data_IF_439788344588
#
_entry.id   IF_439788344588
#
_cell.length_a   1.000
_cell.length_b   1.000
_cell.length_c   1.000
_cell.angle_alpha   90.00
_cell.angle_beta   90.00
_cell.angle_gamma   90.00
#
_symmetry.space_group_name_H-M   'P 1'
#
loop_
_entity.id
_entity.type
_entity.pdbx_description
1 polymer ?
#
# COMPACT_ATOMS: atom_id res chain seq x y z
N UNK A 1 -39.79 4.84 -40.12
CA UNK A 1 -38.74 4.92 -39.44
C UNK A 1 -37.69 4.27 -38.75
N UNK A 2 -38.28 3.12 -38.95
CA UNK A 2 -37.43 1.81 -37.91
C UNK A 2 -36.05 1.47 -38.47
N UNK A 3 -36.07 1.53 -40.09
CA UNK A 3 -34.71 1.49 -40.90
C UNK A 3 -33.58 1.86 -40.20
N UNK A 4 -33.62 3.16 -39.91
CA UNK A 4 -32.59 3.66 -38.93
C UNK A 4 -32.48 3.61 -37.84
N UNK A 5 -32.95 3.32 -37.17
CA UNK A 5 -33.09 2.24 -35.81
C UNK A 5 -31.98 0.94 -35.17
N UNK A 6 -32.66 0.39 -36.90
CA UNK A 6 -31.94 -1.46 -36.69
C UNK A 6 -30.09 -0.68 -36.77
N UNK A 7 -30.24 -0.01 -38.28
CA UNK A 7 -28.77 0.14 -38.12
C UNK A 7 -27.94 1.11 -37.02
N UNK A 8 -28.50 2.17 -36.41
CA UNK A 8 -28.13 2.29 -35.07
C UNK A 8 -28.09 1.23 -33.68
N UNK A 9 -28.48 0.21 -33.47
CA UNK A 9 -28.64 -0.29 -32.73
C UNK A 9 -27.65 -1.57 -33.18
N UNK A 10 -27.17 -1.42 -34.42
CA UNK A 10 -26.27 -2.64 -34.71
C UNK A 10 -24.70 -2.28 -34.83
N UNK A 11 -24.78 -0.70 -34.54
CA UNK A 11 -23.36 0.17 -34.64
C UNK A 11 -22.78 0.38 -32.91
N UNK A 12 -23.78 -0.41 -32.29
CA UNK A 12 -23.23 -1.00 -30.72
C UNK A 12 -22.96 -2.08 -30.52
N UNK A 13 -21.71 -2.17 -31.42
CA UNK A 13 -21.20 -3.63 -31.41
C UNK A 13 -20.11 -3.48 -30.32
N UNK A 14 -20.44 -4.05 -28.92
CA UNK A 14 -19.62 -3.96 -27.24
C UNK A 14 -18.05 -4.20 -28.22
N UNK A 15 -17.56 -3.34 -28.17
CA UNK A 15 -16.24 -3.40 -27.99
C UNK A 15 -15.36 -4.20 -27.43
N UNK A 16 -16.05 -4.39 -25.98
CA UNK A 16 -15.11 -4.94 -25.50
C UNK A 16 -15.62 -6.92 -25.97
N UNK A 17 -16.36 -7.28 -26.97
CA UNK A 17 -16.42 -8.56 -26.68
C UNK A 17 -15.47 -8.77 -27.83
N UNK A 18 -14.35 -7.98 -29.04
CA UNK A 18 -13.45 -8.59 -29.64
C UNK A 18 -12.64 -8.00 -28.88
N UNK A 19 -12.06 -7.32 -27.57
CA UNK A 19 -11.01 -7.13 -27.02
C UNK A 19 -10.83 -8.44 -26.21
N UNK A 20 -11.93 -9.32 -25.70
CA UNK A 20 -11.74 -9.98 -24.87
C UNK A 20 -10.73 -11.48 -25.36
N UNK A 21 -11.31 -11.94 -26.32
CA UNK A 21 -10.33 -13.09 -26.74
C UNK A 21 -8.92 -12.69 -27.52
N UNK A 22 -8.31 -12.07 -27.77
CA UNK A 22 -7.17 -11.11 -27.56
C UNK A 22 -6.34 -11.35 -26.46
N UNK A 23 -6.50 -10.74 -25.64
CA UNK A 23 -6.31 -10.59 -23.54
C UNK A 23 -6.57 -12.26 -23.56
N UNK A 24 -7.30 -12.51 -23.68
CA UNK A 24 -7.52 -14.33 -23.27
C UNK A 24 -6.52 -15.21 -23.83
N UNK A 25 -6.05 -14.31 -25.03
CA UNK A 25 -4.89 -15.51 -25.95
C UNK A 25 -3.81 -14.93 -25.30
N UNK A 26 -3.30 -13.62 -25.26
CA UNK A 26 -2.27 -12.93 -24.78
C UNK A 26 -1.78 -13.44 -23.18
N UNK A 27 -2.63 -13.19 -22.48
CA UNK A 27 -2.64 -14.11 -20.87
C UNK A 27 -2.16 -15.50 -21.13
N UNK A 28 -2.78 -16.14 -22.29
CA UNK A 28 -2.57 -17.71 -21.91
C UNK A 28 -0.86 -17.64 -22.57
N UNK A 29 -0.46 -16.91 -23.55
CA UNK A 29 0.80 -17.31 -24.22
C UNK A 29 2.27 -16.46 -22.64
N UNK A 30 1.49 -15.57 -22.37
CA UNK A 30 2.41 -15.30 -20.93
C UNK A 30 2.44 -16.19 -20.02
N UNK A 31 1.23 -17.39 -20.01
CA UNK A 31 1.09 -17.87 -18.59
C UNK A 31 1.74 -19.25 -19.00
N UNK A 32 1.78 -19.53 -20.41
CA UNK A 32 2.54 -21.12 -20.67
C UNK A 32 4.16 -20.49 -20.92
N UNK A 33 4.72 -19.86 -21.10
CA UNK A 33 5.94 -18.99 -21.53
C UNK A 33 6.48 -18.79 -19.41
N UNK A 34 5.30 -18.90 -18.46
CA UNK A 34 5.91 -18.48 -17.38
C UNK A 34 5.77 -19.71 -16.71
N UNK A 35 4.78 -20.92 -16.94
CA UNK A 35 4.99 -22.39 -16.92
C UNK A 35 5.86 -22.80 -17.32
N UNK A 36 6.08 -22.93 -18.57
CA UNK A 36 7.67 -23.29 -18.99
C UNK A 36 8.88 -23.10 -18.45
N UNK A 37 9.20 -21.24 -18.21
CA UNK A 37 10.03 -20.90 -16.97
C UNK A 37 10.15 -21.81 -15.96
N UNK A 38 8.78 -21.77 -15.18
CA UNK A 38 9.00 -22.40 -13.99
C UNK A 38 9.31 -24.49 -14.00
N UNK A 39 8.92 -24.80 -14.98
CA UNK A 39 9.02 -26.50 -14.88
C UNK A 39 11.05 -26.23 -14.99
N UNK A 40 11.27 -26.04 -15.81
CA UNK A 40 12.46 -25.42 -16.19
C UNK A 40 13.67 -25.48 -15.31
N UNK A 41 12.94 -24.26 -14.16
CA UNK A 41 13.41 -24.34 -13.11
C UNK A 41 13.64 -25.28 -12.03
N UNK A 42 12.65 -25.94 -12.24
CA UNK A 42 11.74 -26.80 -11.09
C UNK A 42 12.63 -28.13 -11.43
N UNK A 43 12.88 -28.51 -12.80
CA UNK A 43 13.53 -29.95 -13.21
C UNK A 43 14.83 -29.14 -12.84
N UNK A 44 15.41 -28.20 -13.13
CA UNK A 44 16.81 -28.38 -12.71
C UNK A 44 17.07 -28.06 -10.92
N UNK A 45 16.19 -27.21 -10.75
CA UNK A 45 16.33 -27.42 -8.70
C UNK A 45 15.81 -29.11 -8.59
N UNK A 46 15.10 -29.43 -8.72
CA UNK A 46 14.88 -31.07 -8.38
C UNK A 46 16.34 -31.92 -8.64
N UNK A 47 16.53 -32.03 -9.90
CA UNK A 47 18.05 -33.01 -10.17
C UNK A 47 19.25 -32.14 -9.04
N UNK A 48 19.20 -30.85 -8.95
CA UNK A 48 20.53 -30.69 -7.99
C UNK A 48 19.52 -30.98 -6.02
N UNK A 49 18.36 -30.98 -6.42
CA UNK A 49 17.89 -31.56 -5.04
C UNK A 49 17.79 -32.85 -5.01
N UNK A 50 18.02 -33.46 -5.63
CA UNK A 50 18.39 -35.01 -5.61
C UNK A 50 19.96 -35.46 -5.34
N UNK A 51 20.79 -34.00 -5.75
CA UNK A 51 22.14 -34.26 -5.86
C UNK A 51 22.37 -33.98 -3.95
N UNK A 52 21.74 -33.08 -3.61
CA UNK A 52 21.99 -32.79 -1.99
C UNK A 52 21.35 -33.27 -1.26
N UNK A 53 20.38 -33.75 -1.15
CA UNK A 53 19.68 -34.42 -0.80
C UNK A 53 18.96 -36.14 -0.67
N UNK A 54 19.75 -37.05 -0.47
CA UNK A 54 19.52 -38.26 -0.79
C UNK A 54 18.74 -39.42 -0.53
N UNK A 55 17.65 -39.63 -1.35
CA UNK A 55 16.09 -39.96 -1.25
C UNK A 55 15.98 -40.63 0.26
N UNK A 56 16.75 -41.38 1.20
CA UNK A 56 16.39 -42.37 2.17
C UNK A 56 15.81 -41.24 3.12
N UNK A 57 16.30 -39.84 3.58
CA UNK A 57 15.98 -38.76 4.85
C UNK A 57 15.22 -38.00 4.39
N UNK A 58 14.64 -37.92 3.39
CA UNK A 58 13.55 -36.73 2.69
C UNK A 58 12.35 -36.71 3.57
N UNK A 59 11.29 -37.14 3.67
CA UNK A 59 10.10 -36.87 4.84
C UNK A 59 10.67 -36.06 5.70
N UNK A 60 11.45 -37.25 6.92
CA UNK A 60 11.50 -36.19 8.31
C UNK A 60 12.71 -34.67 8.01
N UNK A 61 13.29 -35.02 7.19
CA UNK A 61 13.95 -33.69 7.68
C UNK A 61 13.24 -32.62 6.92
N UNK A 62 12.43 -32.59 5.45
CA UNK A 62 11.78 -31.30 4.62
C UNK A 62 10.31 -31.75 6.07
N UNK A 63 9.78 -32.23 6.34
CA UNK A 63 8.67 -31.90 7.48
C UNK A 63 9.66 -31.39 9.00
N UNK A 64 10.53 -31.66 9.19
CA UNK A 64 10.99 -30.74 10.22
C UNK A 64 11.46 -29.51 9.36
N UNK A 65 12.43 -28.78 8.14
CA UNK A 65 12.45 -27.77 7.69
C UNK A 65 11.20 -26.80 7.37
N UNK A 66 10.04 -27.75 6.92
CA UNK A 66 9.00 -27.08 6.77
C UNK A 66 7.85 -26.52 7.67
N UNK A 67 8.41 -27.42 9.52
CA UNK A 67 7.51 -27.04 10.48
C UNK A 67 8.65 -26.40 11.07
N UNK A 68 9.56 -25.85 10.85
CA UNK A 68 10.80 -24.62 11.37
C UNK A 68 10.55 -23.49 10.75
N UNK A 69 10.47 -23.35 9.45
CA UNK A 69 9.64 -21.92 8.12
C UNK A 69 8.47 -21.22 8.94
N UNK A 70 7.31 -22.53 9.04
CA UNK A 70 5.99 -22.46 9.40
C UNK A 70 6.05 -22.03 11.21
N UNK A 71 6.60 -22.54 12.22
CA UNK A 71 6.57 -22.21 13.54
C UNK A 71 7.60 -21.09 13.53
N UNK A 72 8.54 -20.87 12.89
CA UNK A 72 9.53 -19.51 13.14
C UNK A 72 9.65 -18.64 12.17
N UNK A 73 9.31 -18.58 11.10
CA UNK A 73 9.83 -18.00 10.19
C UNK A 73 8.40 -17.15 10.32
N UNK A 74 7.46 -17.48 10.08
CA UNK A 74 6.03 -17.16 9.75
C UNK A 74 5.59 -15.98 10.98
N UNK A 75 6.51 -16.32 12.73
CA UNK A 75 5.59 -15.19 13.15
C UNK A 75 6.52 -14.58 13.63
N UNK A 76 7.63 -14.39 13.31
CA UNK A 76 8.80 -13.64 13.25
C UNK A 76 8.47 -12.84 11.71
N UNK A 77 7.76 -13.06 10.65
CA UNK A 77 7.42 -11.99 9.48
C UNK A 77 6.65 -11.57 9.94
N UNK A 78 5.48 -11.87 10.79
CA UNK A 78 4.21 -11.67 10.99
C UNK A 78 4.49 -10.20 12.04
N UNK A 79 5.57 -10.40 13.02
CA UNK A 79 5.82 -9.25 14.12
C UNK A 79 7.04 -8.16 13.65
N UNK A 80 7.51 -8.61 12.40
CA UNK A 80 8.72 -8.07 11.64
C UNK A 80 7.38 -6.57 10.91
N UNK A 81 6.76 -6.96 10.14
CA UNK A 81 5.57 -6.57 9.41
C UNK A 81 4.93 -6.02 10.57
N UNK A 82 4.55 -6.45 10.97
CA UNK A 82 3.75 -5.61 12.41
C UNK A 82 4.47 -4.59 12.99
N UNK A 83 5.42 -4.44 12.99
CA UNK A 83 6.71 -3.92 13.94
C UNK A 83 6.66 -2.26 12.37
N UNK A 84 7.09 -3.16 11.35
CA UNK A 84 7.29 -2.07 10.13
C UNK A 84 6.19 -0.99 9.83
N UNK A 85 4.96 -1.60 10.04
CA UNK A 85 3.55 -0.91 9.95
C UNK A 85 3.56 -0.47 11.07
N UNK A 86 3.64 -0.43 11.79
CA UNK A 86 3.30 -0.03 13.52
C UNK A 86 4.50 1.39 13.46
N UNK A 87 5.55 1.21 12.66
CA UNK A 87 6.68 2.51 12.87
C UNK A 87 6.30 3.24 11.63
N UNK A 88 5.70 2.77 10.33
CA UNK A 88 5.25 4.00 9.29
C UNK A 88 4.25 4.63 9.82
N UNK A 89 3.41 3.67 10.71
CA UNK A 89 1.86 4.50 10.91
C UNK A 89 1.86 5.74 11.74
N UNK A 90 3.10 5.60 13.21
CA UNK A 90 2.67 5.78 14.45
C UNK A 90 3.76 7.06 14.48
N UNK A 91 4.63 7.07 13.29
CA UNK A 91 4.84 8.37 13.29
C UNK A 91 4.28 9.30 12.23
N UNK A 92 3.05 9.05 11.67
CA UNK A 92 1.68 9.73 11.65
C UNK A 92 1.32 10.16 11.94
N UNK A 93 0.62 9.77 13.19
CA UNK A 93 -0.46 9.65 14.19
C UNK A 93 0.15 10.61 15.32
N UNK A 94 1.35 10.19 15.64
CA UNK A 94 1.59 11.20 16.68
C UNK A 94 2.12 12.47 16.15
N UNK A 95 2.68 13.33 15.45
CA UNK A 95 1.99 14.10 14.37
C UNK A 95 0.97 15.11 14.49
N UNK A 96 -0.27 14.45 15.41
CA UNK A 96 -1.87 15.20 14.74
C UNK A 96 -2.49 15.24 16.65
N UNK A 97 -1.31 14.88 17.29
CA UNK A 97 -1.61 15.04 18.87
C UNK A 97 -0.85 15.55 19.91
N UNK A 98 -0.94 16.94 19.73
CA UNK A 98 -0.25 17.71 20.62
C UNK A 98 0.36 19.09 19.92
N UNK A 99 -0.94 20.21 20.56
CA UNK A 99 -0.57 21.49 19.73
C UNK A 99 0.53 21.99 20.96
N UNK A 100 1.37 21.71 21.74
CA UNK A 100 2.43 22.02 22.13
C UNK A 100 3.66 22.66 21.65
N UNK A 101 3.01 23.49 20.79
CA UNK A 101 3.83 24.04 19.52
C UNK A 101 4.59 25.60 20.02
N UNK A 102 5.70 25.60 20.02
CA UNK A 102 6.06 26.50 20.82
C UNK A 102 5.43 27.34 20.52
N UNK A 103 4.85 28.41 22.16
CA UNK A 103 4.77 28.97 22.48
C UNK A 103 5.57 30.20 22.02
N UNK A 104 4.68 31.25 21.51
CA UNK A 104 5.00 33.13 21.40
C UNK A 104 4.46 34.04 21.90
N UNK A 105 4.70 35.43 22.13
CA UNK A 105 4.05 36.36 22.56
C UNK A 105 3.38 36.66 21.21
N UNK A 106 1.94 37.12 21.15
CA UNK A 106 0.97 37.70 20.49
C UNK A 106 1.20 38.91 20.31
N UNK A 107 1.60 39.59 18.91
CA UNK A 107 1.96 40.34 17.84
C UNK A 107 0.58 41.55 18.32
N UNK A 108 0.83 42.96 19.31
CA UNK A 108 0.17 43.66 19.30
C UNK A 108 -1.30 43.26 20.54
N UNK A 109 -1.22 41.98 21.46
CA UNK A 109 -1.77 41.93 22.10
C UNK A 109 -1.51 41.72 23.99
N UNK A 110 -0.48 43.18 24.14
CA UNK A 110 -0.37 43.36 25.30
C UNK A 110 0.91 42.40 26.40
N UNK A 111 0.92 41.39 25.54
CA UNK A 111 1.91 40.01 26.40
C UNK A 111 1.47 38.91 26.69
N UNK A 112 0.12 38.95 25.79
CA UNK A 112 -0.60 37.39 25.77
C UNK A 112 0.16 36.33 24.84
N UNK A 113 0.47 35.29 25.34
CA UNK A 113 0.98 34.04 24.28
C UNK A 113 0.21 33.36 23.28
N UNK A 114 0.61 33.11 22.41
CA UNK A 114 -0.23 31.82 21.49
C UNK A 114 1.17 30.81 21.07
N UNK A 115 0.16 29.61 20.30
CA UNK A 115 1.02 28.47 19.91
C UNK A 115 1.62 29.45 18.57
N UNK A 116 2.70 29.17 18.14
CA UNK A 116 3.28 29.75 16.67
C UNK A 116 2.82 28.98 15.60
N UNK A 117 2.38 27.76 15.70
CA UNK A 117 1.64 27.47 14.85
C UNK A 117 0.46 27.51 14.32
N UNK A 118 -0.57 28.00 15.25
CA UNK A 118 -1.85 28.87 15.14
C UNK A 118 -1.75 30.05 14.26
N UNK A 119 -0.28 30.92 14.62
CA UNK A 119 -0.14 32.26 13.69
C UNK A 119 0.74 31.95 12.50
N UNK A 120 1.49 31.00 12.35
CA UNK A 120 2.14 30.57 10.95
C UNK A 120 1.09 30.08 9.90
N UNK A 121 -0.46 29.11 10.32
CA UNK A 121 -0.84 28.85 9.62
C UNK A 121 -2.22 30.03 8.65
N UNK A 122 -2.36 30.83 9.87
CA UNK A 122 -3.02 31.73 9.28
C UNK A 122 -2.90 33.38 10.13
N UNK A 123 -1.93 34.14 9.50
CA UNK A 123 -1.45 35.26 10.00
C UNK A 123 -2.67 36.12 9.91
N UNK A 124 -3.14 36.33 8.66
CA UNK A 124 -4.04 37.25 8.29
C UNK A 124 -5.57 36.97 9.00
N UNK A 125 -6.00 35.99 9.36
CA UNK A 125 -7.39 35.99 10.31
C UNK A 125 -6.87 36.44 11.82
N UNK A 126 -5.20 36.13 12.31
CA UNK A 126 -4.78 36.64 13.52
C UNK A 126 -5.20 38.52 13.47
N UNK A 127 -4.68 38.71 12.77
CA UNK A 127 -5.00 40.32 12.09
C UNK A 127 -6.19 40.91 12.19
N UNK A 128 -6.98 40.61 11.83
CA UNK A 128 -8.19 40.37 11.63
C UNK A 128 -9.31 40.88 13.03
N UNK A 129 -8.92 39.59 13.32
CA UNK A 129 -9.43 39.29 14.93
C UNK A 129 -8.89 40.35 16.14
N UNK A 130 -7.41 40.54 15.52
CA UNK A 130 -6.98 41.94 16.43
C UNK A 130 -7.48 42.89 16.21
N UNK A 131 -7.90 43.37 15.35
CA UNK A 131 -8.15 44.90 15.08
C UNK A 131 -9.85 44.63 15.11
N UNK A 132 -10.77 43.62 15.36
CA UNK A 132 -11.71 43.20 15.94
C UNK A 132 -11.92 43.40 17.28
N UNK A 133 -10.64 43.22 18.09
CA UNK A 133 -10.53 43.02 19.64
C UNK A 133 -11.22 41.64 19.77
N UNK A 134 -11.41 40.50 19.33
CA UNK A 134 -11.98 39.52 19.46
C UNK A 134 -10.85 38.52 20.61
N UNK A 135 -10.86 37.88 21.04
CA UNK A 135 -10.27 36.82 22.25
C UNK A 135 -9.22 36.15 21.47
N UNK A 136 -8.16 35.69 22.14
CA UNK A 136 -7.47 34.53 21.02
C UNK A 136 -8.44 32.97 21.63
N UNK A 137 -8.31 32.50 20.26
CA UNK A 137 -9.45 31.27 20.24
C UNK A 137 -8.37 30.54 19.13
N UNK A 138 -7.58 29.52 19.79
CA UNK A 138 -6.71 28.24 19.56
C UNK A 138 -7.47 27.41 18.65
#
# INVERSE_FOLDING_TARGET
MEGIRKFLVTQESDPWKDLKPNIIEFLQEKLTLLLHFITTIFTYLSDKFDEIFPPETRSDTVLRWVHIALTVVLPVSLVAFMLYCCCKCCCRCLSRRGGYGRMMKAPGRGGARMPRASFEASPRDYFINLRAKKPLVY
#
